data_IF_015164382936
#
_entry.id   IF_015164382936
#
_cell.length_a   1.000
_cell.length_b   1.000
_cell.length_c   1.000
_cell.angle_alpha   90.00
_cell.angle_beta   90.00
_cell.angle_gamma   90.00
#
_symmetry.space_group_name_H-M   'P 1'
#
loop_
_entity.id
_entity.type
_entity.pdbx_description
1 polymer ?
#
# COMPACT_ATOMS: atom_id res chain seq x y z
N UNK A 1 -34.55 37.78 -63.96
CA UNK A 1 -34.76 36.47 -62.81
C UNK A 1 -33.68 35.51 -63.41
N UNK A 2 -32.55 35.34 -62.23
CA UNK A 2 -31.65 34.24 -63.18
C UNK A 2 -31.81 32.71 -62.31
N UNK A 3 -32.08 32.85 -61.82
CA UNK A 3 -31.85 30.95 -60.90
C UNK A 3 -32.00 30.24 -61.62
N UNK A 4 -32.80 29.86 -62.79
CA UNK A 4 -33.09 28.67 -63.80
C UNK A 4 -31.99 28.57 -64.68
N UNK A 5 -31.64 29.94 -65.04
CA UNK A 5 -30.45 29.48 -65.91
C UNK A 5 -28.97 29.34 -65.65
N UNK A 6 -29.03 29.42 -64.29
CA UNK A 6 -27.93 29.46 -63.18
C UNK A 6 -27.90 27.77 -63.24
N UNK A 7 -28.98 27.02 -62.94
CA UNK A 7 -29.17 25.62 -62.63
C UNK A 7 -29.04 24.58 -63.87
N UNK A 8 -29.55 25.24 -64.97
CA UNK A 8 -29.00 24.73 -66.10
C UNK A 8 -27.55 25.12 -66.97
N UNK A 9 -26.91 26.00 -66.22
CA UNK A 9 -25.74 26.69 -66.66
C UNK A 9 -24.92 25.61 -65.87
N UNK A 10 -25.24 24.86 -64.28
CA UNK A 10 -24.11 24.09 -63.24
C UNK A 10 -25.07 23.36 -64.06
N UNK A 11 -25.59 22.85 -64.28
CA UNK A 11 -26.19 21.13 -64.78
C UNK A 11 -24.86 20.67 -66.02
N UNK A 12 -25.67 22.04 -66.88
CA UNK A 12 -24.53 21.85 -68.69
C UNK A 12 -22.84 21.71 -67.89
N UNK A 13 -22.23 22.46 -67.41
CA UNK A 13 -21.01 22.51 -66.59
C UNK A 13 -20.38 21.66 -65.75
N UNK A 14 -21.41 20.82 -65.27
CA UNK A 14 -21.25 18.99 -64.65
C UNK A 14 -20.95 18.49 -65.36
N UNK A 15 -21.58 18.65 -66.75
CA UNK A 15 -22.14 17.61 -67.30
C UNK A 15 -20.70 17.28 -68.29
N UNK A 16 -20.28 18.63 -68.62
CA UNK A 16 -19.10 18.89 -69.62
C UNK A 16 -17.82 18.59 -68.39
N UNK A 17 -17.23 19.52 -67.52
CA UNK A 17 -16.42 19.31 -66.92
C UNK A 17 -16.15 18.17 -65.64
N UNK A 18 -17.44 17.39 -66.21
CA UNK A 18 -16.78 15.84 -64.36
C UNK A 18 -16.72 14.65 -66.09
N UNK A 19 -15.87 14.28 -65.13
CA UNK A 19 -15.16 13.03 -65.93
C UNK A 19 -16.13 11.68 -66.33
N UNK A 20 -16.24 11.29 -67.74
CA UNK A 20 -17.86 10.44 -68.25
C UNK A 20 -17.91 9.15 -66.93
N UNK A 21 -19.39 9.37 -66.63
CA UNK A 21 -20.25 8.94 -65.79
C UNK A 21 -19.65 7.66 -65.32
N UNK A 22 -18.69 6.67 -65.72
CA UNK A 22 -18.06 5.22 -65.38
C UNK A 22 -17.59 5.44 -64.51
N UNK A 23 -16.10 6.87 -64.63
CA UNK A 23 -15.44 7.05 -63.71
C UNK A 23 -15.70 7.67 -62.78
N UNK A 24 -16.75 8.38 -61.94
CA UNK A 24 -17.43 8.88 -61.15
C UNK A 24 -18.08 7.76 -60.44
N UNK A 25 -18.94 6.88 -61.12
CA UNK A 25 -19.75 5.67 -60.46
C UNK A 25 -18.44 4.51 -60.24
N UNK A 26 -17.10 4.55 -60.64
CA UNK A 26 -15.89 3.50 -60.09
C UNK A 26 -15.48 4.40 -59.39
N UNK A 27 -15.24 5.72 -58.93
CA UNK A 27 -14.77 6.43 -58.02
C UNK A 27 -15.81 6.24 -56.52
N UNK A 28 -17.29 6.38 -56.76
CA UNK A 28 -17.99 6.31 -55.88
C UNK A 28 -18.40 5.02 -55.33
N UNK A 29 -17.76 3.99 -56.10
CA UNK A 29 -18.04 2.15 -55.56
C UNK A 29 -16.99 2.29 -54.77
N UNK A 30 -15.53 2.79 -55.22
CA UNK A 30 -14.21 2.50 -54.47
C UNK A 30 -14.45 3.53 -53.43
N UNK A 31 -14.98 4.63 -53.21
CA UNK A 31 -14.99 5.17 -51.34
C UNK A 31 -15.91 4.34 -51.14
N UNK A 32 -17.47 3.98 -51.48
CA UNK A 32 -18.39 3.02 -50.52
C UNK A 32 -17.49 1.96 -50.03
N UNK A 33 -16.40 0.87 -50.61
CA UNK A 33 -16.05 -0.08 -50.58
C UNK A 33 -14.70 0.06 -48.97
N UNK A 34 -14.14 1.15 -49.69
CA UNK A 34 -13.13 1.86 -48.45
C UNK A 34 -13.69 2.36 -46.78
N UNK A 35 -15.27 3.04 -47.25
CA UNK A 35 -16.23 3.05 -45.93
C UNK A 35 -16.48 1.86 -44.99
N UNK A 36 -16.76 0.83 -46.43
CA UNK A 36 -17.16 -0.30 -45.49
C UNK A 36 -16.04 -1.23 -44.93
N UNK A 37 -15.07 -1.45 -45.45
CA UNK A 37 -13.54 -1.38 -44.77
C UNK A 37 -13.66 -0.75 -43.69
N UNK A 38 -13.72 0.69 -43.04
CA UNK A 38 -13.11 1.02 -42.56
C UNK A 38 -14.06 0.61 -41.59
N UNK A 39 -15.48 0.60 -41.54
CA UNK A 39 -16.96 0.29 -41.03
C UNK A 39 -16.43 -1.24 -40.06
N UNK A 40 -15.71 -2.31 -40.93
CA UNK A 40 -15.46 -3.61 -40.48
C UNK A 40 -14.31 -3.53 -39.61
N UNK A 41 -13.36 -2.73 -39.97
CA UNK A 41 -12.33 -2.62 -39.30
C UNK A 41 -12.57 -1.93 -38.00
N UNK A 42 -13.65 -1.13 -37.48
CA UNK A 42 -14.27 -0.45 -36.40
C UNK A 42 -15.30 -1.14 -35.48
N UNK A 43 -15.93 -2.33 -36.34
CA UNK A 43 -16.39 -3.06 -35.42
C UNK A 43 -15.65 -3.99 -35.09
N UNK A 44 -14.24 -4.66 -35.64
CA UNK A 44 -13.15 -5.47 -35.32
C UNK A 44 -12.55 -5.23 -34.45
N UNK A 45 -12.38 -3.90 -34.11
CA UNK A 45 -11.64 -3.29 -32.82
C UNK A 45 -12.44 -2.92 -31.87
N UNK A 46 -14.01 -2.98 -31.96
CA UNK A 46 -15.05 -2.46 -31.16
C UNK A 46 -15.27 -4.05 -30.11
N UNK A 47 -15.39 -4.87 -30.87
CA UNK A 47 -15.43 -6.64 -30.66
C UNK A 47 -14.31 -7.13 -29.71
N UNK A 48 -13.07 -6.90 -30.53
CA UNK A 48 -11.87 -7.52 -29.66
C UNK A 48 -11.83 -6.33 -28.30
N UNK A 49 -12.25 -5.20 -28.68
CA UNK A 49 -12.19 -4.88 -26.92
C UNK A 49 -13.31 -5.06 -26.02
N UNK A 50 -14.74 -5.30 -26.78
CA UNK A 50 -15.55 -6.28 -25.90
C UNK A 50 -14.79 -7.51 -25.14
N UNK A 51 -14.69 -8.12 -26.32
CA UNK A 51 -14.12 -9.73 -26.07
C UNK A 51 -12.66 -9.69 -24.98
N UNK A 52 -11.55 -8.85 -25.00
CA UNK A 52 -10.86 -8.83 -23.97
C UNK A 52 -11.57 -8.24 -22.68
N UNK A 53 -12.08 -7.10 -22.40
CA UNK A 53 -13.13 -6.90 -21.39
C UNK A 53 -13.90 -7.97 -20.74
N UNK A 54 -14.34 -8.73 -21.71
CA UNK A 54 -15.49 -9.83 -20.83
C UNK A 54 -14.43 -11.37 -20.43
N UNK A 55 -12.96 -11.14 -21.03
CA UNK A 55 -12.62 -12.18 -20.59
C UNK A 55 -12.09 -11.72 -19.21
N UNK A 56 -11.43 -10.44 -19.67
CA UNK A 56 -10.79 -9.99 -17.47
C UNK A 56 -11.73 -10.20 -16.54
N UNK A 57 -13.11 -9.67 -17.33
CA UNK A 57 -14.15 -9.98 -15.85
C UNK A 57 -14.82 -11.61 -15.51
N UNK A 58 -14.44 -12.38 -16.66
CA UNK A 58 -14.48 -13.58 -16.34
C UNK A 58 -13.03 -14.07 -15.67
N UNK A 59 -11.89 -13.78 -15.74
CA UNK A 59 -10.46 -13.78 -14.63
C UNK A 59 -10.85 -13.31 -13.62
N UNK A 60 -11.41 -12.12 -13.77
CA UNK A 60 -11.56 -11.77 -12.12
C UNK A 60 -12.86 -12.26 -11.19
N UNK A 61 -14.08 -12.55 -12.08
CA UNK A 61 -15.11 -13.76 -11.51
C UNK A 61 -14.75 -14.78 -11.19
N UNK A 62 -13.37 -15.26 -11.60
CA UNK A 62 -13.02 -17.05 -11.44
C UNK A 62 -11.85 -16.84 -10.21
N UNK A 63 -11.59 -15.76 -10.34
CA UNK A 63 -10.70 -14.97 -8.63
C UNK A 63 -11.88 -15.32 -7.40
N UNK A 64 -12.56 -14.54 -8.00
CA UNK A 64 -14.02 -14.25 -6.82
C UNK A 64 -14.31 -16.14 -6.83
N UNK A 65 -14.71 -17.00 -7.06
CA UNK A 65 -15.23 -17.88 -7.14
C UNK A 65 -14.04 -18.59 -6.57
N UNK A 66 -12.44 -19.00 -6.63
CA UNK A 66 -11.54 -19.40 -5.91
C UNK A 66 -11.89 -19.46 -4.59
N UNK A 67 -12.43 -20.84 -4.31
CA UNK A 67 -12.65 -20.82 -2.81
C UNK A 67 -11.10 -21.34 -1.72
N UNK A 68 -9.91 -21.93 -2.59
CA UNK A 68 -9.09 -22.06 -1.98
C UNK A 68 -8.51 -20.97 -0.89
N UNK A 69 -8.08 -21.83 0.53
CA UNK A 69 -7.55 -21.07 1.57
C UNK A 69 -6.45 -19.96 1.29
N UNK A 70 -6.34 -18.91 2.01
CA UNK A 70 -5.38 -18.18 1.95
C UNK A 70 -5.53 -16.98 1.36
N UNK A 71 -4.65 -16.11 0.98
CA UNK A 71 -4.61 -14.54 0.79
C UNK A 71 -4.52 -14.67 -1.02
N UNK A 72 -5.31 -13.83 -1.56
CA UNK A 72 -5.96 -13.66 -2.69
C UNK A 72 -5.07 -12.36 -3.18
N UNK A 73 -3.81 -11.93 -4.39
CA UNK A 73 -3.12 -11.09 -4.69
C UNK A 73 -3.09 -10.41 -5.91
N UNK A 74 -4.09 -9.90 -5.96
CA UNK A 74 -3.71 -9.32 -7.65
C UNK A 74 -2.79 -8.69 -7.86
N UNK A 75 -2.23 -8.90 -9.24
CA UNK A 75 -1.12 -8.13 -10.44
C UNK A 75 -1.36 -7.95 -11.43
N UNK A 76 -1.61 -6.47 -11.41
CA UNK A 76 -1.81 -5.65 -12.64
C UNK A 76 -0.61 -6.04 -13.54
N UNK A 77 -1.21 -6.55 -15.13
CA UNK A 77 0.12 -6.40 -15.89
C UNK A 77 0.48 -5.09 -16.19
N UNK A 78 1.83 -5.05 -16.03
CA UNK A 78 2.62 -3.19 -16.24
C UNK A 78 2.68 -3.25 -17.52
N UNK A 79 2.58 -2.11 -17.56
CA UNK A 79 2.10 -1.36 -19.24
C UNK A 79 4.18 -1.13 -20.11
N UNK A 80 4.58 -1.15 -21.15
CA UNK A 80 5.56 -0.72 -21.43
C UNK A 80 6.99 -1.89 -21.32
N UNK A 81 8.04 -1.51 -22.02
CA UNK A 81 9.11 -2.92 -21.70
C UNK A 81 9.80 -2.42 -20.34
N UNK A 82 10.59 -1.18 -20.43
CA UNK A 82 10.29 -1.34 -18.57
C UNK A 82 9.76 -1.83 -17.59
N UNK A 83 8.46 -1.10 -17.72
CA UNK A 83 7.49 -1.67 -16.63
C UNK A 83 7.02 -3.39 -16.61
N UNK A 84 7.17 -4.16 -18.13
CA UNK A 84 7.21 -5.94 -17.87
C UNK A 84 8.40 -6.20 -17.30
N UNK A 85 9.53 -5.26 -17.30
CA UNK A 85 10.68 -6.07 -16.14
C UNK A 85 10.28 -5.96 -14.58
N UNK A 86 9.72 -4.77 -14.98
CA UNK A 86 9.92 -4.59 -13.07
C UNK A 86 7.97 -5.16 -12.56
N UNK A 87 7.41 -5.31 -13.32
CA UNK A 87 6.23 -6.31 -12.91
C UNK A 87 6.58 -7.70 -12.90
N UNK A 88 7.89 -8.50 -13.42
CA UNK A 88 8.25 -9.74 -13.96
C UNK A 88 9.17 -9.84 -12.10
N UNK A 89 9.95 -8.56 -11.97
CA UNK A 89 11.10 -8.88 -10.16
C UNK A 89 9.97 -8.82 -9.54
N UNK A 90 9.11 -7.58 -9.91
CA UNK A 90 7.96 -7.83 -8.29
C UNK A 90 7.35 -9.14 -8.39
N UNK A 91 6.66 -9.68 -9.35
CA UNK A 91 6.43 -11.34 -9.60
C UNK A 91 7.30 -12.32 -8.66
N UNK A 92 8.24 -12.46 -8.96
CA UNK A 92 9.58 -12.78 -8.50
C UNK A 92 9.50 -12.88 -6.77
N UNK A 93 9.89 -11.62 -6.47
CA UNK A 93 9.95 -10.96 -5.56
C UNK A 93 8.83 -11.38 -4.41
N UNK A 94 7.66 -11.35 -4.84
CA UNK A 94 6.75 -12.17 -4.04
C UNK A 94 6.17 -13.42 -4.06
N UNK A 95 6.95 -14.49 -5.37
CA UNK A 95 6.69 -15.90 -5.20
C UNK A 95 7.77 -16.28 -4.31
N UNK A 96 9.04 -15.48 -4.15
CA UNK A 96 9.99 -15.91 -3.73
C UNK A 96 10.51 -15.81 -1.92
N UNK A 97 9.63 -14.83 -1.41
CA UNK A 97 10.04 -14.31 -0.02
C UNK A 97 8.56 -13.61 0.75
N UNK A 98 7.12 -13.51 -0.26
CA UNK A 98 6.26 -13.39 0.63
C UNK A 98 5.71 -14.25 1.40
N UNK A 99 5.91 -15.53 1.10
CA UNK A 99 6.11 -16.87 2.04
C UNK A 99 6.18 -16.56 3.60
N UNK A 100 7.36 -16.12 3.77
CA UNK A 100 8.32 -16.07 4.84
C UNK A 100 7.80 -15.28 5.83
N UNK A 101 6.70 -14.01 5.53
CA UNK A 101 6.57 -12.78 6.14
C UNK A 101 4.93 -13.54 6.48
N UNK A 102 4.14 -14.32 6.01
CA UNK A 102 2.66 -14.99 5.89
C UNK A 102 2.43 -15.65 7.39
N UNK A 103 3.68 -16.11 7.52
CA UNK A 103 3.47 -17.08 8.75
C UNK A 103 2.64 -18.40 8.91
N UNK A 104 2.90 -19.12 7.62
CA UNK A 104 1.82 -20.18 7.04
C UNK A 104 0.92 -19.61 6.50
N UNK A 105 0.39 -19.12 6.37
CA UNK A 105 -1.14 -18.17 5.43
C UNK A 105 -0.54 -18.56 4.04
N UNK A 106 -1.72 -19.84 3.55
CA UNK A 106 -0.96 -19.71 1.91
C UNK A 106 -1.09 -18.23 0.90
N UNK A 107 -1.00 -17.90 -0.16
CA UNK A 107 -1.11 -16.97 -0.70
C UNK A 107 -1.31 -17.78 -2.20
N UNK A 108 -2.01 -16.46 -3.24
CA UNK A 108 -2.46 -17.15 -4.15
C UNK A 108 -1.27 -15.87 -5.27
N UNK A 109 -0.93 -15.82 -6.14
CA UNK A 109 -0.82 -14.38 -6.71
C UNK A 109 -1.22 -14.98 -8.28
N UNK A 110 -2.56 -13.75 -8.84
CA UNK A 110 -3.39 -13.75 -10.12
C UNK A 110 -2.75 -12.91 -11.09
N UNK A 111 -2.27 -12.92 -12.00
CA UNK A 111 -2.32 -11.65 -12.81
C UNK A 111 -3.51 -11.23 -13.62
N UNK A 112 -3.73 -9.73 -13.85
CA UNK A 112 -4.97 -8.92 -14.70
C UNK A 112 -4.43 -8.20 -15.41
N UNK A 113 -5.54 -7.38 -15.65
CA UNK A 113 -4.58 -6.57 -17.19
C UNK A 113 -3.94 -5.23 -16.49
N UNK A 114 -3.20 -4.41 -17.49
CA UNK A 114 -3.28 -3.60 -17.05
C UNK A 114 -3.81 -2.70 -16.25
N UNK A 115 -3.38 -1.76 -15.49
CA UNK A 115 -3.42 -0.08 -14.77
C UNK A 115 -2.68 0.75 -15.22
N UNK A 116 -3.27 2.23 -15.48
CA UNK A 116 -1.92 3.26 -15.81
C UNK A 116 -2.51 4.37 -14.85
N UNK A 117 -1.56 5.07 -14.27
CA UNK A 117 -1.57 5.89 -13.28
C UNK A 117 -1.12 5.76 -11.68
N UNK A 118 -1.51 6.71 -11.20
CA UNK A 118 -1.34 6.27 -9.38
C UNK A 118 -1.70 6.03 -9.01
N UNK A 119 -2.96 6.52 -7.45
CA UNK A 119 -3.56 6.47 -7.03
C UNK A 119 -4.59 7.28 -7.01
N UNK A 120 -4.72 8.48 -8.01
CA UNK A 120 -5.66 9.32 -8.36
C UNK A 120 -6.51 8.89 -9.35
N UNK A 121 -7.71 9.36 -9.36
CA UNK A 121 -8.29 9.95 -10.40
C UNK A 121 -9.29 8.11 -10.92
N UNK A 122 -8.59 7.85 -12.47
CA UNK A 122 -9.32 7.14 -13.12
C UNK A 122 -8.44 5.32 -12.57
N UNK A 123 -7.22 5.96 -12.19
CA UNK A 123 -6.47 4.52 -12.43
C UNK A 123 -6.96 3.75 -10.96
N UNK A 124 -7.37 4.43 -9.56
CA UNK A 124 -7.91 4.03 -8.57
C UNK A 124 -8.95 3.62 -8.29
N UNK A 125 -10.00 4.26 -8.68
CA UNK A 125 -11.35 4.39 -9.00
C UNK A 125 -11.36 2.70 -10.05
N UNK A 126 -10.52 2.52 -10.90
CA UNK A 126 -10.48 1.03 -11.66
C UNK A 126 -10.00 -0.33 -10.85
N UNK A 127 -9.07 0.30 -10.18
CA UNK A 127 -8.36 -0.76 -9.08
C UNK A 127 -9.44 -1.03 -7.82
N UNK A 128 -10.16 -0.38 -7.85
CA UNK A 128 -11.43 -0.33 -6.54
C UNK A 128 -12.37 -1.46 -6.75
N UNK A 129 -12.93 -0.99 -8.12
CA UNK A 129 -14.00 -1.77 -9.12
C UNK A 129 -13.43 -3.23 -9.44
N UNK A 130 -12.20 -3.84 -9.62
CA UNK A 130 -11.57 -4.84 -9.66
C UNK A 130 -11.60 -5.34 -8.87
N UNK A 131 -11.58 -4.74 -7.38
CA UNK A 131 -10.96 -5.48 -6.05
C UNK A 131 -12.38 -5.74 -5.64
N UNK A 132 -13.40 -5.10 -5.68
CA UNK A 132 -15.01 -5.86 -5.37
C UNK A 132 -15.25 -6.75 -6.26
N UNK A 133 -15.03 -6.56 -7.85
CA UNK A 133 -15.34 -7.75 -8.40
C UNK A 133 -14.65 -8.98 -8.18
N UNK A 134 -13.48 -9.30 -7.61
CA UNK A 134 -12.26 -10.49 -7.89
C UNK A 134 -12.92 -10.60 -6.62
N UNK A 135 -12.98 -9.88 -5.14
CA UNK A 135 -12.76 -10.33 -4.24
C UNK A 135 -11.53 -10.46 -3.32
N UNK A 136 -10.82 -10.06 -3.91
CA UNK A 136 -8.97 -9.98 -3.71
C UNK A 136 -9.00 -9.40 -2.28
N UNK A 137 -7.55 -9.64 -1.64
CA UNK A 137 -6.97 -8.96 -0.54
C UNK A 137 -6.38 -7.72 -0.76
N UNK A 138 -5.30 -8.32 -1.72
CA UNK A 138 -4.77 -7.07 -2.18
C UNK A 138 -4.64 -7.26 -3.84
N UNK A 139 -4.71 -5.38 -3.89
CA UNK A 139 -4.67 -5.68 -5.60
C UNK A 139 -3.50 -4.68 -5.89
N UNK A 140 -2.61 -4.88 -6.61
CA UNK A 140 -1.16 -4.33 -7.20
C UNK A 140 -1.00 -3.93 -8.53
N UNK A 141 -0.22 -2.67 -8.81
CA UNK A 141 -0.02 -2.06 -10.22
C UNK A 141 1.44 -1.19 -9.62
N UNK A 142 1.90 -1.10 -10.93
CA UNK A 142 3.30 -0.48 -10.69
C UNK A 142 3.49 0.90 -11.60
N UNK A 143 4.13 1.69 -11.52
CA UNK A 143 4.27 3.12 -12.06
C UNK A 143 5.80 2.83 -11.98
N UNK A 144 6.22 3.30 -13.32
CA UNK A 144 7.70 4.09 -13.36
C UNK A 144 7.81 5.60 -13.68
N UNK A 145 8.35 6.17 -12.22
CA UNK A 145 8.65 7.49 -12.46
C UNK A 145 10.00 8.54 -12.68
N UNK A 146 11.09 7.40 -12.96
CA UNK A 146 12.26 7.90 -12.97
C UNK A 146 13.31 6.33 -12.53
N UNK A 147 14.64 7.57 -12.59
CA UNK A 147 15.71 6.93 -12.01
C UNK A 147 16.51 7.52 -10.98
N UNK A 148 15.48 7.78 -9.94
CA UNK A 148 15.33 8.18 -8.28
C UNK A 148 15.44 7.73 -7.77
N UNK A 149 16.11 7.52 -6.22
CA UNK A 149 16.05 6.61 -5.47
C UNK A 149 14.38 5.98 -5.05
N UNK A 150 13.12 7.11 -5.42
CA UNK A 150 11.40 6.76 -5.67
C UNK A 150 11.27 6.68 -6.82
N UNK A 151 11.76 5.78 -7.92
CA UNK A 151 11.65 6.14 -9.54
C UNK A 151 10.81 5.01 -9.73
N UNK A 152 10.84 3.92 -9.33
CA UNK A 152 9.67 2.42 -9.03
C UNK A 152 8.69 2.68 -8.11
N UNK A 153 7.56 3.30 -8.50
CA UNK A 153 6.29 3.47 -7.24
C UNK A 153 5.51 1.83 -7.89
N UNK A 154 4.96 1.27 -6.24
CA UNK A 154 4.11 -0.11 -6.17
C UNK A 154 3.08 0.68 -5.47
N UNK A 155 1.45 0.72 -6.01
CA UNK A 155 0.40 0.84 -6.14
C UNK A 155 -0.10 -0.14 -5.56
N UNK A 156 -1.27 0.21 -4.66
CA UNK A 156 -2.41 -1.18 -4.23
C UNK A 156 -3.13 -0.54 -3.28
N UNK A 157 -3.72 -1.53 -3.26
CA UNK A 157 -5.22 -1.52 -2.71
C UNK A 157 -4.83 -3.07 -1.13
N UNK A 158 -4.96 -2.83 -0.13
CA UNK A 158 -5.45 -3.82 0.68
C UNK A 158 -6.13 -3.84 1.29
N UNK A 159 -7.05 -4.62 1.78
CA UNK A 159 -8.32 -4.87 2.64
C UNK A 159 -7.49 -5.37 4.31
N UNK A 160 -6.50 -5.06 4.63
CA UNK A 160 -5.71 -5.34 6.17
C UNK A 160 -6.05 -6.61 6.84
N UNK A 161 -6.90 -7.49 6.39
CA UNK A 161 -6.91 -8.91 6.86
C UNK A 161 -8.67 -8.99 7.47
N UNK A 162 -9.17 -7.40 7.25
CA UNK A 162 -10.48 -7.82 7.99
C UNK A 162 -11.84 -6.64 7.06
N UNK A 163 -10.87 -5.50 6.44
CA UNK A 163 -11.94 -4.72 5.63
C UNK A 163 -12.68 -5.47 4.39
N UNK A 164 -13.76 -4.90 3.88
CA UNK A 164 -14.35 -5.15 2.69
C UNK A 164 -13.52 -4.60 1.38
N UNK A 165 -14.03 -5.15 0.51
CA UNK A 165 -12.97 -4.81 -0.63
C UNK A 165 -13.41 -3.41 -1.11
N UNK A 166 -14.71 -2.91 -1.02
CA UNK A 166 -15.34 -1.43 -0.95
C UNK A 166 -14.19 -0.70 -0.25
N UNK A 167 -13.96 -0.78 0.81
CA UNK A 167 -13.35 -0.36 1.95
C UNK A 167 -11.71 -0.25 2.14
N UNK A 168 -11.05 -1.35 1.17
CA UNK A 168 -9.92 -1.09 0.84
C UNK A 168 -8.78 -0.22 0.73
N UNK A 169 -8.03 -0.10 2.20
CA UNK A 169 -7.21 1.09 1.88
C UNK A 169 -5.95 1.32 1.13
N UNK A 170 -5.87 2.40 0.08
CA UNK A 170 -4.75 2.70 -0.84
C UNK A 170 -3.41 3.08 -0.09
N UNK A 171 -2.60 2.35 -0.44
CA UNK A 171 -1.13 2.59 -0.56
C UNK A 171 0.07 2.70 -1.60
N UNK A 172 1.27 3.46 -1.16
CA UNK A 172 2.22 3.28 -2.49
C UNK A 172 3.32 2.98 -1.30
N UNK A 173 4.12 2.09 -2.03
CA UNK A 173 5.38 1.56 -1.59
C UNK A 173 6.66 2.04 -3.15
N UNK A 174 7.65 2.62 -2.39
CA UNK A 174 8.33 3.78 -3.32
C UNK A 174 9.38 3.13 -3.17
N UNK A 175 10.32 2.39 -4.38
CA UNK A 175 11.33 1.71 -4.45
C UNK A 175 12.27 2.33 -5.58
N UNK A 176 13.37 2.30 -5.50
CA UNK A 176 14.95 3.08 -6.28
C UNK A 176 14.30 2.61 -8.10
N UNK A 177 14.62 3.39 -8.61
CA UNK A 177 14.28 3.53 -10.13
C UNK A 177 14.84 2.67 -10.99
N UNK A 178 16.36 2.63 -10.65
CA UNK A 178 17.28 1.70 -11.32
C UNK A 178 17.07 0.38 -11.04
N UNK A 179 17.12 -0.40 -12.27
CA UNK A 179 16.90 -1.94 -12.18
C UNK A 179 18.10 -2.63 -11.58
N UNK A 180 19.11 -2.31 -11.26
CA UNK A 180 20.60 -2.57 -11.05
C UNK A 180 20.80 -2.35 -9.57
N UNK A 181 19.40 -1.50 -8.67
CA UNK A 181 19.02 -1.13 -7.61
C UNK A 181 18.43 -1.82 -6.98
N UNK A 182 17.53 -2.89 -7.23
CA UNK A 182 16.33 -3.97 -7.31
C UNK A 182 16.87 -4.91 -6.79
N UNK A 183 18.47 -5.35 -6.89
CA UNK A 183 18.72 -6.26 -6.52
C UNK A 183 19.19 -6.68 -5.04
N UNK A 184 19.88 -8.00 -5.01
CA UNK A 184 20.27 -7.90 -3.10
C UNK A 184 18.73 -8.23 -2.29
N UNK A 185 18.88 -7.73 -1.29
CA UNK A 185 17.77 -7.88 -0.12
C UNK A 185 16.43 -7.12 -0.76
N UNK A 186 16.57 -6.48 -1.63
CA UNK A 186 15.34 -5.68 -1.89
C UNK A 186 14.13 -6.39 -2.63
N UNK A 187 14.26 -7.17 -2.79
CA UNK A 187 13.26 -8.31 -3.41
C UNK A 187 12.51 -8.43 -1.87
N UNK A 188 12.95 -9.29 -1.26
CA UNK A 188 12.89 -9.64 0.23
C UNK A 188 12.42 -8.24 0.84
N UNK A 189 12.21 -7.24 1.21
CA UNK A 189 11.99 -5.75 1.71
C UNK A 189 10.71 -5.54 1.15
N UNK A 190 10.60 -5.56 0.03
CA UNK A 190 9.32 -5.30 -0.85
C UNK A 190 8.74 -6.43 -0.50
N UNK A 191 8.82 -7.63 -0.53
CA UNK A 191 7.76 -8.95 -0.20
C UNK A 191 7.59 -8.52 1.39
N UNK A 192 8.48 -7.91 2.30
CA UNK A 192 8.05 -7.64 3.76
C UNK A 192 6.86 -6.43 4.42
N UNK A 193 7.28 -5.36 3.12
CA UNK A 193 6.16 -4.05 3.16
C UNK A 193 5.24 -4.36 2.40
N UNK A 194 4.76 -5.55 1.47
CA UNK A 194 3.74 -5.88 0.99
C UNK A 194 3.03 -6.82 1.82
N UNK A 195 3.72 -7.73 2.65
CA UNK A 195 3.13 -8.64 3.92
C UNK A 195 2.16 -7.73 4.69
N UNK A 196 3.16 -6.91 5.33
CA UNK A 196 2.63 -5.43 6.13
C UNK A 196 1.40 -5.10 5.91
N UNK A 197 1.41 -4.45 4.73
CA UNK A 197 -0.14 -4.14 4.29
C UNK A 197 -0.96 -4.73 4.28
N UNK A 198 -0.67 -6.01 3.55
CA UNK A 198 -1.99 -7.41 3.74
C UNK A 198 -2.15 -7.70 5.52
N UNK A 199 -1.39 -7.56 6.06
CA UNK A 199 -1.51 -7.78 7.26
C UNK A 199 -0.90 -6.69 8.26
N UNK A 200 -1.75 -5.60 8.68
CA UNK A 200 -1.14 -4.55 9.12
C UNK A 200 -0.88 -5.09 10.79
N UNK A 201 -0.85 -6.28 11.54
CA UNK A 201 -0.60 -6.70 12.45
C UNK A 201 0.65 -7.27 12.57
N UNK A 202 1.46 -7.34 11.58
CA UNK A 202 2.74 -7.54 11.65
C UNK A 202 3.65 -6.09 11.99
N UNK A 203 2.88 -5.02 12.09
CA UNK A 203 3.46 -3.77 12.49
C UNK A 203 3.71 -3.91 13.76
N UNK A 204 2.83 -4.70 14.45
CA UNK A 204 2.34 -4.90 16.33
C UNK A 204 2.58 -6.11 16.51
N UNK A 205 3.92 -6.30 17.11
CA UNK A 205 4.10 -7.32 17.48
C UNK A 205 3.63 -8.16 18.67
N UNK A 206 3.19 -7.54 19.72
CA UNK A 206 2.01 -8.26 20.27
C UNK A 206 1.01 -8.86 20.08
N UNK A 207 0.63 -8.99 18.22
CA UNK A 207 -0.73 -9.54 17.78
C UNK A 207 -0.17 -11.11 17.62
N UNK A 208 1.22 -11.12 17.35
CA UNK A 208 1.81 -12.21 17.79
C UNK A 208 2.37 -13.15 18.40
N UNK A 209 3.33 -14.34 18.50
CA UNK A 209 3.55 -15.24 19.51
C UNK A 209 4.97 -15.38 19.45
N UNK A 210 5.52 -14.70 20.31
CA UNK A 210 6.83 -14.32 20.48
C UNK A 210 7.93 -15.28 19.37
N UNK A 211 7.74 -16.32 19.33
CA UNK A 211 8.49 -17.32 18.63
C UNK A 211 8.63 -16.58 16.63
N UNK A 212 7.41 -16.69 16.46
CA UNK A 212 7.05 -15.91 14.97
C UNK A 212 7.85 -15.03 14.87
N UNK A 213 7.56 -13.79 16.02
CA UNK A 213 8.06 -12.61 15.96
C UNK A 213 9.96 -12.55 15.97
N UNK A 214 10.23 -13.48 16.86
CA UNK A 214 11.78 -13.89 16.50
C UNK A 214 12.17 -14.29 15.44
N UNK A 215 11.77 -14.82 14.72
CA UNK A 215 11.99 -15.46 12.89
C UNK A 215 11.57 -14.14 12.12
N UNK A 216 10.82 -12.81 12.77
CA UNK A 216 10.81 -11.76 11.80
C UNK A 216 12.03 -10.37 12.29
N UNK A 217 11.96 -10.85 13.23
CA UNK A 217 13.22 -9.67 14.03
C UNK A 217 14.61 -10.28 13.47
N UNK A 218 15.20 -11.06 13.31
CA UNK A 218 15.87 -12.14 12.38
C UNK A 218 15.91 -11.84 10.78
N UNK A 219 14.56 -11.79 10.17
CA UNK A 219 14.54 -11.42 9.41
C UNK A 219 14.92 -10.22 9.14
N UNK A 220 14.30 -9.11 10.12
CA UNK A 220 14.31 -7.29 9.69
C UNK A 220 15.93 -6.96 9.79
N UNK A 221 17.10 -7.77 11.08
CA UNK A 221 18.25 -8.00 11.02
C UNK A 221 18.90 -8.00 9.91
N UNK A 222 18.96 -9.30 9.46
CA UNK A 222 19.09 -9.55 7.92
C UNK A 222 19.47 -8.61 6.78
N UNK A 223 18.09 -8.05 6.66
CA UNK A 223 17.59 -7.47 6.09
C UNK A 223 18.22 -5.72 6.00
N UNK A 224 18.25 -5.75 7.29
CA UNK A 224 19.38 -3.68 7.57
C UNK A 224 20.92 -3.90 7.47
N UNK A 225 21.03 -5.04 6.66
CA UNK A 225 22.72 -5.25 6.60
C UNK A 225 22.99 -4.88 5.36
N UNK A 226 21.85 -4.54 4.61
CA UNK A 226 22.00 -4.25 2.99
C UNK A 226 20.79 -3.47 2.11
N UNK A 227 20.91 -1.95 3.08
CA UNK A 227 20.27 -1.02 2.51
C UNK A 227 20.46 0.23 2.00
N UNK A 228 21.89 -0.08 1.27
CA UNK A 228 22.19 1.00 0.67
C UNK A 228 21.73 1.63 -0.55
N UNK A 229 20.63 1.11 -0.83
CA UNK A 229 19.74 1.32 -2.09
C UNK A 229 18.32 2.30 -1.82
N UNK A 230 17.75 1.94 -0.30
CA UNK A 230 16.64 2.49 0.09
C UNK A 230 16.65 4.19 0.81
N UNK A 231 15.41 4.32 -0.03
CA UNK A 231 15.20 5.62 0.84
C UNK A 231 15.11 6.03 1.93
N UNK A 232 15.39 7.19 2.18
CA UNK A 232 15.32 7.35 4.44
C UNK A 232 14.35 6.77 4.46
N UNK A 233 13.19 7.47 3.76
CA UNK A 233 11.62 7.01 4.41
C UNK A 233 11.31 5.23 4.94
N UNK A 234 11.70 4.62 4.09
CA UNK A 234 11.94 3.06 3.93
C UNK A 234 12.74 2.13 4.77
N UNK A 235 13.94 2.73 4.91
CA UNK A 235 14.90 2.39 5.71
C UNK A 235 14.45 2.73 7.33
N UNK A 236 13.79 4.17 7.73
CA UNK A 236 13.22 4.36 9.42
C UNK A 236 12.02 3.60 9.54
N UNK A 237 11.44 3.23 8.16
CA UNK A 237 10.17 2.31 8.41
C UNK A 237 10.61 0.68 8.53
N UNK A 238 11.48 0.43 8.22
CA UNK A 238 11.85 -0.95 8.28
C UNK A 238 12.93 -0.78 9.76
N UNK A 239 13.79 0.11 9.99
CA UNK A 239 14.18 0.36 11.38
C UNK A 239 13.27 0.23 12.83
N UNK A 240 12.38 1.06 12.68
CA UNK A 240 10.98 1.05 13.68
C UNK A 240 10.56 -0.46 13.81
N UNK A 241 10.02 -1.30 12.77
CA UNK A 241 10.28 -2.69 12.92
C UNK A 241 10.61 -3.78 13.19
N UNK A 242 11.24 -3.19 12.94
CA UNK A 242 13.01 -4.15 13.64
C UNK A 242 12.87 -4.24 15.21
N UNK A 243 13.00 -2.58 15.56
CA UNK A 243 13.25 -1.90 16.93
C UNK A 243 12.37 -2.88 17.77
N UNK A 244 10.84 -2.58 17.37
CA UNK A 244 9.70 -3.03 18.04
C UNK A 244 9.50 -4.54 18.38
N UNK A 245 9.94 -5.38 17.20
CA UNK A 245 10.24 -6.41 16.98
C UNK A 245 11.17 -7.47 18.20
N UNK A 246 12.36 -6.64 17.89
CA UNK A 246 13.41 -7.19 18.97
C UNK A 246 12.54 -6.58 20.29
N UNK A 247 12.44 -6.01 20.38
CA UNK A 247 11.95 -5.46 22.22
C UNK A 247 11.17 -6.58 22.24
N UNK A 248 10.12 -6.74 21.76
CA UNK A 248 8.89 -7.21 22.29
C UNK A 248 9.65 -8.77 22.41
N UNK A 249 10.28 -9.38 21.81
CA UNK A 249 11.11 -10.85 21.22
C UNK A 249 11.53 -11.15 22.41
N UNK A 250 12.35 -10.13 23.35
CA UNK A 250 13.04 -9.83 24.54
C UNK A 250 12.27 -9.61 25.80
N UNK A 251 11.39 -9.12 25.67
CA UNK A 251 10.46 -8.85 27.08
C UNK A 251 9.72 -10.80 26.87
N UNK A 252 9.04 -11.25 26.05
CA UNK A 252 8.26 -11.98 25.92
C UNK A 252 9.04 -13.71 26.24
N UNK A 253 10.23 -13.98 25.25
CA UNK A 253 11.38 -14.59 25.42
C UNK A 253 12.70 -14.57 26.36
N UNK A 254 12.43 -13.35 26.77
CA UNK A 254 14.17 -13.54 27.47
C UNK A 254 15.46 -13.48 26.63
N UNK A 255 15.21 -13.41 25.07
CA UNK A 255 16.21 -13.81 24.44
C UNK A 255 16.44 -12.20 23.52
N UNK A 256 17.89 -11.93 24.07
CA UNK A 256 18.72 -10.69 23.98
C UNK A 256 19.41 -10.30 22.73
N UNK A 257 18.91 -11.19 21.97
CA UNK A 257 20.43 -11.25 20.19
C UNK A 257 20.03 -9.70 19.87
N UNK A 258 18.95 -9.49 19.42
CA UNK A 258 18.59 -8.07 19.10
C UNK A 258 18.97 -6.68 19.69
N UNK A 259 18.65 -7.07 20.88
CA UNK A 259 18.65 -5.81 21.71
C UNK A 259 20.07 -4.54 22.01
N UNK A 260 21.11 -5.34 21.94
CA UNK A 260 22.07 -4.56 22.10
C UNK A 260 22.14 -3.70 20.39
N UNK A 261 21.79 -4.13 19.41
CA UNK A 261 21.44 -3.82 17.36
C UNK A 261 20.23 -2.73 18.23
N UNK A 262 19.36 -3.01 18.62
CA UNK A 262 17.62 -2.05 18.70
C UNK A 262 18.35 -0.74 20.09
N UNK A 263 18.99 -1.07 20.53
CA UNK A 263 19.51 -0.01 21.92
C UNK A 263 20.45 0.79 20.62
N UNK A 264 21.64 0.34 19.78
CA UNK A 264 22.66 1.19 19.34
C UNK A 264 21.76 2.48 18.26
N UNK A 265 21.01 1.80 17.69
CA UNK A 265 19.90 2.30 16.87
C UNK A 265 19.18 3.04 17.25
N UNK A 266 18.44 3.25 18.70
CA UNK A 266 17.58 4.20 19.03
C UNK A 266 18.85 5.58 19.51
N UNK A 267 19.70 5.36 20.66
CA UNK A 267 20.67 5.96 20.61
C UNK A 267 20.95 7.07 20.03
N UNK A 268 21.63 6.53 18.27
CA UNK A 268 22.28 7.12 17.36
C UNK A 268 20.87 8.06 16.99
N UNK A 269 19.77 7.76 16.70
CA UNK A 269 18.47 9.04 16.61
C UNK A 269 18.62 9.72 18.08
N UNK A 270 18.70 9.52 19.12
CA UNK A 270 18.91 10.64 20.19
C UNK A 270 19.86 11.37 20.23
N UNK A 271 20.97 10.97 19.39
CA UNK A 271 22.47 11.83 18.98
C UNK A 271 22.11 12.62 17.69
N UNK A 272 20.97 12.45 17.06
CA UNK A 272 20.91 13.17 15.62
C UNK A 272 20.64 14.55 15.70
N UNK A 273 21.16 15.24 14.84
CA UNK A 273 20.60 16.76 14.70
C UNK A 273 19.39 17.35 14.69
N UNK A 274 19.16 18.38 15.65
CA UNK A 274 17.97 18.91 15.66
C UNK A 274 16.65 18.88 14.57
N UNK A 275 17.79 19.43 13.41
CA UNK A 275 16.79 19.65 12.29
C UNK A 275 15.79 18.43 11.63
N UNK A 276 16.07 17.71 11.93
CA UNK A 276 15.62 15.73 11.44
C UNK A 276 14.63 15.41 12.72
N UNK A 277 14.48 16.32 14.18
CA UNK A 277 13.69 15.51 14.98
C UNK A 277 12.03 15.51 15.03
N UNK A 278 11.58 14.37 14.20
CA UNK A 278 10.36 14.18 14.62
C UNK A 278 9.99 14.02 16.20
N UNK A 279 8.87 14.97 17.06
CA UNK A 279 8.67 14.73 18.17
C UNK A 279 8.53 13.10 18.40
N UNK A 280 7.81 13.03 17.89
CA UNK A 280 7.07 11.45 18.21
C UNK A 280 8.03 10.53 18.08
N UNK A 281 8.94 10.38 17.34
CA UNK A 281 10.29 9.76 17.12
C UNK A 281 11.28 9.72 18.22
N UNK A 282 11.32 11.05 19.07
CA UNK A 282 11.64 10.65 20.11
C UNK A 282 11.25 10.21 21.32
N UNK A 283 10.06 10.41 21.44
CA UNK A 283 9.20 9.90 21.80
C UNK A 283 9.37 7.99 21.83
N UNK A 284 9.16 7.69 20.75
CA UNK A 284 9.62 6.21 20.57
C UNK A 284 10.82 5.85 20.96
N UNK A 285 11.81 6.62 20.41
CA UNK A 285 13.01 6.21 20.73
C UNK A 285 13.22 5.61 22.50
N UNK A 286 12.87 7.06 23.22
CA UNK A 286 13.05 6.40 24.37
C UNK A 286 12.31 5.64 25.05
N UNK A 287 11.10 5.44 24.52
CA UNK A 287 10.13 4.03 24.51
C UNK A 287 10.79 2.82 24.63
N UNK A 288 11.41 2.69 23.51
CA UNK A 288 11.85 1.32 23.13
C UNK A 288 13.33 1.25 23.50
N UNK A 289 14.12 2.26 23.90
CA UNK A 289 15.22 1.97 24.75
C UNK A 289 14.94 1.58 26.35
N UNK A 290 13.81 2.03 27.10
CA UNK A 290 13.61 2.02 28.56
C UNK A 290 12.63 0.76 28.70
N UNK A 291 12.23 -0.02 27.52
CA UNK A 291 12.30 -1.36 27.57
C UNK A 291 12.65 -2.26 27.38
N UNK A 292 13.78 -1.89 26.02
CA UNK A 292 14.71 -2.98 26.14
C UNK A 292 15.54 -3.02 27.62
N UNK A 293 15.92 -2.23 28.33
CA UNK A 293 16.42 -1.98 29.44
C UNK A 293 16.05 -2.50 29.73
N UNK A 294 14.90 -2.66 30.59
CA UNK A 294 13.98 -3.61 31.39
C UNK A 294 13.96 -4.84 30.90
N UNK A 295 13.57 -5.07 29.39
CA UNK A 295 13.58 -6.71 29.07
C UNK A 295 15.23 -7.47 29.72
N UNK A 296 16.17 -5.93 29.52
CA UNK A 296 18.03 -7.40 29.90
C UNK A 296 17.59 -7.39 30.97
N UNK A 297 17.08 -6.51 32.30
CA UNK A 297 16.90 -6.56 33.28
C UNK A 297 16.64 -7.39 34.00
N UNK A 298 15.81 -8.01 33.47
CA UNK A 298 14.41 -8.75 33.59
C UNK A 298 15.63 -10.48 33.34
N UNK A 299 16.53 -10.65 32.30
CA UNK A 299 17.12 -11.38 32.48
C UNK A 299 18.46 -11.59 33.41
N UNK A 300 18.76 -10.56 33.63
CA UNK A 300 20.08 -10.59 34.36
C UNK A 300 19.76 -9.02 35.23
N UNK A 301 19.86 -8.63 36.20
CA UNK A 301 19.67 -7.80 37.14
C UNK A 301 20.77 -7.05 37.15
N UNK A 302 20.51 -5.48 36.66
CA UNK A 302 21.32 -4.60 36.61
C UNK A 302 20.62 -3.08 37.24
N UNK A 303 20.83 -2.94 38.63
CA UNK A 303 20.10 -1.78 39.33
C UNK A 303 20.56 -0.34 38.38
N UNK A 304 21.59 -0.19 37.72
CA UNK A 304 21.87 0.58 37.17
C UNK A 304 21.28 1.35 35.53
N UNK A 305 20.92 0.10 34.75
CA UNK A 305 19.60 -0.21 33.72
C UNK A 305 18.59 0.31 33.77
N UNK A 306 18.07 -0.54 35.16
CA UNK A 306 16.38 -0.23 35.70
C UNK A 306 16.92 1.68 35.90
N UNK A 307 17.58 2.22 36.39
CA UNK A 307 17.12 3.45 36.71
C UNK A 307 17.40 4.56 35.28
N UNK A 308 18.14 4.17 34.52
CA UNK A 308 18.11 4.76 33.10
C UNK A 308 17.21 4.52 32.24
N UNK A 309 16.39 2.87 32.62
CA UNK A 309 15.63 2.85 31.77
C UNK A 309 13.90 4.15 32.50
N UNK A 310 13.91 3.71 33.80
CA UNK A 310 12.86 4.91 34.29
C UNK A 310 13.13 6.27 33.68
N UNK A 311 14.70 6.74 33.66
CA UNK A 311 14.62 8.15 33.24
C UNK A 311 14.08 8.09 31.66
N UNK A 312 14.42 7.09 31.38
CA UNK A 312 13.81 7.16 29.74
C UNK A 312 12.07 7.13 29.25
N UNK A 313 11.68 6.23 30.09
CA UNK A 313 9.89 6.21 30.48
C UNK A 313 9.21 7.54 30.72
N UNK A 314 10.19 8.02 31.95
CA UNK A 314 9.85 9.32 32.63
C UNK A 314 9.97 10.69 31.19
N UNK A 315 10.84 10.95 30.54
CA UNK A 315 10.55 11.51 29.08
C UNK A 315 9.14 11.02 28.42
N UNK A 316 9.24 9.60 28.06
CA UNK A 316 7.70 9.37 27.62
C UNK A 316 6.51 9.77 28.00
N UNK A 317 6.29 9.40 29.68
CA UNK A 317 5.11 9.99 30.21
C UNK A 317 5.08 11.52 30.33
N UNK A 318 5.67 12.90 30.14
CA UNK A 318 5.90 13.63 30.17
C UNK A 318 5.65 14.16 28.86
N UNK A 319 5.89 13.81 27.51
CA UNK A 319 5.41 14.05 26.46
C UNK A 319 4.37 13.37 26.34
N UNK A 320 4.12 12.19 26.76
CA UNK A 320 2.47 11.96 26.46
C UNK A 320 1.38 13.00 27.07
N UNK A 321 1.74 13.10 28.04
CA UNK A 321 0.78 14.11 29.11
C UNK A 321 0.65 15.73 28.59
N UNK A 322 1.64 15.94 27.62
CA UNK A 322 1.84 17.13 26.67
C UNK A 322 0.90 17.04 25.25
N UNK A 323 0.36 15.26 24.99
CA UNK A 323 -0.66 15.24 23.67
C UNK A 323 -1.54 15.99 24.29
N UNK A 324 -2.26 17.04 23.27
CA UNK A 324 -3.29 17.44 23.13
C UNK A 324 -4.69 16.90 23.19
N UNK A 325 -4.42 15.89 22.73
CA UNK A 325 -5.64 14.32 22.40
C UNK A 325 -5.52 13.69 23.86
N UNK A 326 -4.51 13.29 24.50
CA UNK A 326 -4.82 12.70 25.80
C UNK A 326 -5.30 13.76 27.02
N UNK A 327 -4.65 15.14 26.40
CA UNK A 327 -5.23 16.11 27.94
C UNK A 327 -6.79 16.37 27.38
N UNK A 328 -6.91 16.50 26.16
CA UNK A 328 -9.00 16.32 26.25
C UNK A 328 -9.67 15.59 26.65
N UNK A 329 -8.87 13.62 26.02
CA UNK A 329 -8.97 12.58 26.41
C UNK A 329 -9.85 12.71 28.21
N UNK A 330 -8.76 13.26 28.75
CA UNK A 330 -8.76 13.10 30.56
C UNK A 330 -9.62 14.44 30.48
N UNK A 331 -10.09 15.63 29.94
CA UNK A 331 -10.90 16.56 30.11
C UNK A 331 -12.13 16.18 30.07
N UNK A 332 -12.27 15.12 29.03
CA UNK A 332 -13.84 14.28 28.94
C UNK A 332 -14.01 13.54 30.37
N UNK A 333 -13.14 12.92 30.47
CA UNK A 333 -12.91 11.67 31.43
C UNK A 333 -13.50 12.18 32.83
N UNK A 334 -12.88 13.45 33.60
CA UNK A 334 -13.19 14.40 34.13
C UNK A 334 -14.31 14.72 34.44
N UNK A 335 -14.92 15.46 33.56
CA UNK A 335 -16.30 16.17 33.32
C UNK A 335 -17.15 14.73 33.52
N UNK A 336 -17.44 13.46 32.67
CA UNK A 336 -18.11 12.39 33.20
C UNK A 336 -18.24 11.75 34.27
N UNK A 337 -17.41 11.61 34.61
CA UNK A 337 -17.54 11.58 36.61
C UNK A 337 -17.77 12.46 37.43
N UNK A 338 -17.62 14.27 37.06
CA UNK A 338 -18.25 15.09 37.92
C UNK A 338 -19.73 14.55 37.60
N UNK A 339 -20.31 14.85 36.07
CA UNK A 339 -21.60 14.37 35.63
C UNK A 339 -22.12 13.11 36.11
N UNK A 340 -21.46 12.07 36.42
CA UNK A 340 -22.03 11.13 37.51
C UNK A 340 -22.32 11.34 38.90
N UNK A 341 -21.04 11.59 39.19
CA UNK A 341 -21.50 12.11 41.33
C UNK A 341 -22.72 12.97 40.95
N UNK A 342 -22.86 14.35 40.26
CA UNK A 342 -23.89 15.09 40.17
C UNK A 342 -25.26 14.16 39.70
N UNK A 343 -25.26 13.48 39.43
CA UNK A 343 -26.85 12.20 39.44
C UNK A 343 -26.56 11.45 40.63
N UNK A 344 -25.38 10.81 40.94
CA UNK A 344 -25.72 9.63 42.30
C UNK A 344 -26.11 10.79 43.40
N UNK A 345 -25.39 12.28 43.76
CA UNK A 345 -26.00 12.78 44.72
C UNK A 345 -27.54 13.44 44.39
N UNK A 346 -27.90 13.64 43.34
CA UNK A 346 -28.90 13.36 43.25
C UNK A 346 -30.05 12.73 43.13
N UNK A 347 -29.60 11.57 43.03
CA UNK A 347 -30.15 10.25 43.29
C UNK A 347 -30.65 10.03 45.20
N UNK A 348 -29.27 10.47 45.76
CA UNK A 348 -29.03 9.94 47.39
C UNK A 348 -29.58 11.35 48.17
N UNK A 349 -29.74 12.17 47.22
CA UNK A 349 -30.91 13.27 47.86
C UNK A 349 -32.30 12.97 47.54
N UNK A 350 -32.97 12.16 46.30
CA UNK A 350 -34.00 11.83 45.83
C UNK A 350 -34.77 10.80 47.19
N UNK A 351 -33.62 9.75 47.27
CA UNK A 351 -34.16 8.93 48.38
C UNK A 351 -33.88 9.16 49.44
N UNK A 352 -33.21 9.94 50.32
CA UNK A 352 -33.40 10.63 51.18
C UNK A 352 -34.13 11.66 51.70
N UNK A 353 -34.47 12.46 51.45
CA UNK A 353 -35.83 13.55 50.90
C UNK A 353 -36.80 13.20 50.33
N UNK A 354 -37.19 12.23 49.23
CA UNK A 354 -38.33 12.45 48.62
C UNK A 354 -39.55 11.89 50.15
N UNK A 355 -40.61 12.71 49.45
CA UNK A 355 -42.08 12.94 50.18
C UNK A 355 -42.40 11.51 49.28
#
# INVERSE_FOLDING_TARGET
MPVLAWFDTVETWVQEHVLPGGEMAAFGFLMMLLIIAAVIVILFVLLAKAVRRAMMESGLRRAAKDKSPGYRILLAAPRGLSGRKAGKWLMSALEDHLGAFNFGAPFKLLRTSPIQGGLEGRALARARRRMVVSQADMFLWTERTGHRNEGFLIHGLSRGGGLRAEEARPFTLALPGRVKDLDGQLPRIAAYFLARELQPALANPQSFRAEKMKLLAEALGEMLDDCASLSPALLRRLEADFCATGVHVAEQSGDLDALDRVLRLRRGHLQAPQTDRDSWRVVQSHMDIGRALIARSMVQFDRKQVEDAISHLSKVIEALQADPTIQRAQTVSDTMAKAKNMLETRKRFAVNFGV
#
